data_IF_808506524293
#
_entry.id   IF_808506524293
#
_cell.length_a   1.000
_cell.length_b   1.000
_cell.length_c   1.000
_cell.angle_alpha   90.00
_cell.angle_beta   90.00
_cell.angle_gamma   90.00
#
_symmetry.space_group_name_H-M   'P 1'
#
loop_
_entity.id
_entity.type
_entity.pdbx_description
1 polymer ?
#
# COMPACT_ATOMS: atom_id res chain seq x y z
N UNK A 1 -30.53 31.44 -3.45
CA UNK A 1 -29.41 30.08 -1.95
C UNK A 1 -30.10 29.88 -1.16
N UNK A 2 -30.16 28.26 -0.99
CA UNK A 2 -29.53 28.22 0.18
C UNK A 2 -28.62 26.89 -0.57
N UNK A 3 -27.14 26.70 -0.30
CA UNK A 3 -25.69 25.78 -0.16
C UNK A 3 -26.55 24.27 1.05
N UNK A 4 -27.55 23.22 0.37
CA UNK A 4 -27.65 22.28 1.32
C UNK A 4 -26.04 21.44 1.59
N UNK A 5 -25.80 21.38 2.63
CA UNK A 5 -24.57 20.55 3.11
C UNK A 5 -25.00 18.94 2.67
N UNK A 6 -24.56 18.12 1.90
CA UNK A 6 -24.83 16.79 1.44
C UNK A 6 -24.52 16.57 2.61
N UNK A 7 -25.15 15.70 3.05
CA UNK A 7 -25.11 14.18 4.02
C UNK A 7 -24.26 13.46 3.97
N UNK A 8 -22.95 13.45 4.76
CA UNK A 8 -22.06 12.30 4.94
C UNK A 8 -22.46 11.11 5.29
N UNK A 9 -23.07 10.82 3.88
CA UNK A 9 -23.43 9.04 4.52
C UNK A 9 -21.93 8.69 4.16
N UNK A 10 -21.38 7.69 5.15
CA UNK A 10 -19.98 6.49 4.84
C UNK A 10 -20.42 5.67 3.82
N UNK A 11 -19.46 6.88 2.64
CA UNK A 11 -19.18 6.11 1.37
C UNK A 11 -19.09 4.78 1.34
N UNK A 12 -18.99 4.48 0.54
CA UNK A 12 -19.39 2.97 -0.30
C UNK A 12 -17.76 2.98 -0.72
N UNK A 13 -17.51 3.89 -0.80
CA UNK A 13 -15.89 4.44 -1.15
C UNK A 13 -15.09 3.88 -0.53
N UNK A 14 -14.01 3.78 -0.76
CA UNK A 14 -12.38 3.82 0.31
C UNK A 14 -11.76 4.80 -0.22
N UNK A 15 -11.75 4.43 -1.82
CA UNK A 15 -10.87 5.46 -2.27
C UNK A 15 -11.38 6.42 -3.20
N UNK A 16 -11.38 7.59 -3.38
CA UNK A 16 -12.12 8.34 -4.57
C UNK A 16 -10.90 9.60 -4.64
N UNK A 17 -11.10 9.89 -6.18
CA UNK A 17 -10.12 10.87 -7.18
C UNK A 17 -10.81 11.74 -8.16
N UNK A 18 -11.01 13.13 -7.64
CA UNK A 18 -11.52 13.79 -8.59
C UNK A 18 -10.57 14.97 -9.24
N UNK A 19 -10.98 15.15 -10.53
CA UNK A 19 -10.68 16.01 -11.48
C UNK A 19 -9.18 15.83 -11.29
N UNK A 20 -7.89 14.87 -10.90
CA UNK A 20 -7.03 14.35 -11.22
C UNK A 20 -5.98 14.67 -12.14
N UNK A 21 -5.28 15.62 -11.75
CA UNK A 21 -4.17 15.88 -13.26
C UNK A 21 -2.61 15.88 -12.66
N UNK A 22 -2.05 15.71 -13.95
CA UNK A 22 -0.41 15.65 -13.39
C UNK A 22 0.88 15.77 -14.57
N UNK A 23 1.08 17.04 -14.61
CA UNK A 23 1.96 17.45 -15.51
C UNK A 23 3.42 17.20 -14.73
N UNK A 24 4.82 16.97 -16.08
CA UNK A 24 5.63 17.20 -15.78
C UNK A 24 6.73 17.53 -16.94
N UNK A 25 7.39 19.19 -16.62
CA UNK A 25 8.21 19.43 -17.21
C UNK A 25 7.19 20.13 -18.95
N UNK A 26 5.86 20.61 -19.07
CA UNK A 26 5.21 20.41 -20.24
C UNK A 26 4.53 19.23 -20.75
N UNK A 27 4.69 17.98 -20.11
CA UNK A 27 4.35 16.53 -20.62
C UNK A 27 2.95 16.54 -19.55
N UNK A 28 1.64 16.65 -20.54
CA UNK A 28 0.76 16.16 -19.15
C UNK A 28 0.41 14.44 -19.34
N UNK A 29 0.38 14.00 -17.83
CA UNK A 29 0.62 12.76 -18.01
C UNK A 29 -1.01 12.34 -17.46
N UNK A 30 -1.61 13.09 -16.81
CA UNK A 30 -2.89 12.86 -16.46
C UNK A 30 -3.50 14.37 -16.50
N UNK A 31 -4.92 14.23 -17.29
CA UNK A 31 -5.83 15.13 -17.40
C UNK A 31 -7.27 14.96 -17.36
N UNK A 32 -8.16 15.80 -15.85
CA UNK A 32 -8.97 15.17 -15.48
C UNK A 32 -9.44 13.98 -15.13
N UNK A 33 -8.95 13.41 -14.10
CA UNK A 33 -8.95 11.99 -14.10
C UNK A 33 -9.77 11.70 -12.86
N UNK A 34 -11.07 11.40 -13.22
CA UNK A 34 -11.74 10.99 -11.66
C UNK A 34 -12.36 9.67 -11.44
N UNK A 35 -12.21 8.83 -10.67
CA UNK A 35 -12.24 7.54 -10.20
C UNK A 35 -12.98 7.11 -8.88
N UNK A 36 -13.78 6.23 -8.66
CA UNK A 36 -14.26 5.47 -7.34
C UNK A 36 -14.26 4.35 -7.18
N UNK A 37 -13.15 3.47 -5.93
CA UNK A 37 -12.84 2.69 -5.76
C UNK A 37 -13.94 2.29 -4.54
N UNK A 38 -14.79 1.28 -4.39
CA UNK A 38 -15.51 0.64 -3.71
C UNK A 38 -14.47 -0.31 -2.78
N UNK A 39 -15.62 -0.32 -1.37
CA UNK A 39 -14.82 -1.25 -0.30
C UNK A 39 -15.04 -2.47 -0.99
N UNK A 40 -14.03 -3.60 -0.96
CA UNK A 40 -13.96 -5.24 -1.02
C UNK A 40 -14.21 -5.27 -2.58
N UNK A 41 -13.78 -4.92 -3.40
CA UNK A 41 -13.76 -4.38 -4.90
C UNK A 41 -12.64 -4.77 -5.37
N UNK A 42 -12.57 -5.32 -6.39
CA UNK A 42 -10.97 -5.61 -7.75
C UNK A 42 -11.19 -5.03 -8.76
N UNK A 43 -10.66 -3.84 -9.16
CA UNK A 43 -10.38 -2.62 -10.11
C UNK A 43 -9.05 -3.35 -10.94
N UNK A 44 -9.41 -3.18 -12.21
CA UNK A 44 -8.77 -3.19 -13.44
C UNK A 44 -8.12 -1.97 -13.91
N UNK A 45 -7.12 -1.49 -14.36
CA UNK A 45 -6.58 -0.31 -15.06
C UNK A 45 -5.86 -0.86 -16.49
N UNK A 46 -6.47 -0.73 -17.39
CA UNK A 46 -6.20 -1.01 -18.59
C UNK A 46 -5.74 0.07 -19.45
N UNK A 47 -4.64 0.13 -20.64
CA UNK A 47 -4.79 1.05 -21.22
C UNK A 47 -3.32 1.04 -21.75
N UNK A 48 -3.04 1.94 -23.23
CA UNK A 48 -1.15 1.48 -23.72
C UNK A 48 -0.49 2.60 -22.83
N UNK A 49 0.91 1.60 -23.15
CA UNK A 49 2.65 2.29 -22.33
C UNK A 49 2.24 3.79 -22.66
N UNK A 50 2.18 4.54 -21.89
CA UNK A 50 2.49 6.24 -21.94
C UNK A 50 1.44 6.59 -21.45
N UNK A 51 -0.12 5.72 -21.13
CA UNK A 51 -0.95 6.97 -21.02
C UNK A 51 -1.60 7.15 -19.30
N UNK A 52 -0.25 7.04 -18.24
CA UNK A 52 -0.80 7.99 -17.16
C UNK A 52 -1.01 6.86 -16.29
N UNK A 53 -1.20 5.27 -16.54
CA UNK A 53 -1.49 4.51 -15.56
C UNK A 53 -0.69 4.06 -14.11
N UNK A 54 0.75 4.31 -14.58
CA UNK A 54 1.80 3.91 -13.66
C UNK A 54 1.85 5.67 -12.50
N UNK A 55 1.63 6.43 -13.12
CA UNK A 55 1.32 7.72 -12.67
C UNK A 55 0.11 7.72 -11.64
N UNK A 56 -0.91 7.56 -12.20
CA UNK A 56 -2.21 7.61 -11.31
C UNK A 56 -1.70 6.57 -10.26
N UNK A 57 -1.23 5.51 -10.18
CA UNK A 57 -0.88 4.30 -9.03
C UNK A 57 -0.10 5.21 -8.05
N UNK A 58 0.65 6.01 -8.28
CA UNK A 58 2.03 6.32 -7.65
C UNK A 58 1.12 7.32 -6.83
N UNK A 59 0.21 8.56 -7.12
CA UNK A 59 -0.93 9.19 -7.10
C UNK A 59 -0.96 8.99 -5.95
N UNK A 60 -2.49 7.97 -6.44
CA UNK A 60 -3.12 7.17 -5.16
C UNK A 60 -1.74 6.35 -3.69
N UNK A 61 -0.88 5.92 -3.89
CA UNK A 61 0.20 5.50 -3.30
C UNK A 61 0.86 6.42 -2.88
N UNK A 62 1.03 8.00 -2.67
CA UNK A 62 1.20 8.99 -2.03
C UNK A 62 3.31 8.87 -2.86
N UNK A 63 3.43 8.05 -3.86
CA UNK A 63 4.74 8.30 -4.47
C UNK A 63 4.62 9.63 -4.82
N UNK A 64 3.67 10.07 -5.72
CA UNK A 64 3.85 11.34 -6.49
C UNK A 64 2.77 12.40 -6.28
N UNK A 65 3.19 13.74 -5.63
CA UNK A 65 1.91 14.58 -5.69
C UNK A 65 0.87 15.03 -6.91
N UNK A 66 -0.16 15.09 -7.03
CA UNK A 66 -1.22 15.53 -8.08
C UNK A 66 -0.75 17.09 -8.65
N UNK A 67 -0.68 17.67 -9.70
CA UNK A 67 -0.81 19.08 -9.81
C UNK A 67 -2.06 19.99 -9.38
N UNK A 68 -3.06 18.72 -10.03
CA UNK A 68 -4.63 19.32 -9.24
C UNK A 68 -5.75 18.40 -9.58
N UNK A 69 -6.51 18.67 -8.76
CA UNK A 69 -7.43 17.89 -8.10
C UNK A 69 -7.26 17.52 -6.47
N UNK A 70 -8.21 16.16 -6.11
CA UNK A 70 -7.75 15.87 -5.00
C UNK A 70 -8.51 14.41 -4.85
N UNK A 71 -7.64 14.06 -3.52
CA UNK A 71 -8.05 12.59 -3.17
C UNK A 71 -8.47 12.44 -1.77
N UNK A 72 -9.76 11.61 -1.77
CA UNK A 72 -10.03 11.28 -0.70
C UNK A 72 -10.04 9.82 -0.06
N UNK A 73 -9.49 9.80 0.94
CA UNK A 73 -9.79 8.18 1.42
C UNK A 73 -10.52 8.05 2.93
N UNK A 74 -11.99 7.04 2.70
CA UNK A 74 -13.10 7.14 3.56
C UNK A 74 -13.71 8.34 3.72
N UNK A 75 -14.10 8.99 2.81
CA UNK A 75 -14.82 9.97 2.54
C UNK A 75 -13.91 11.45 2.76
N UNK A 76 -12.70 11.17 3.53
CA UNK A 76 -11.81 12.54 3.98
C UNK A 76 -10.87 12.94 2.66
N UNK A 77 -10.86 14.43 2.51
CA UNK A 77 -9.96 14.50 1.72
C UNK A 77 -8.51 14.91 2.33
N UNK A 78 -6.86 13.95 1.75
CA UNK A 78 -6.11 13.79 1.80
C UNK A 78 -5.35 15.28 0.83
N UNK A 79 -4.74 16.12 1.95
CA UNK A 79 -4.33 17.25 1.54
C UNK A 79 -2.91 17.45 1.10
N UNK A 80 -2.57 15.97 1.73
CA UNK A 80 -1.09 15.81 1.15
C UNK A 80 -0.92 14.18 1.13
N UNK A 81 -0.44 13.36 0.01
CA UNK A 81 -0.47 11.90 0.54
C UNK A 81 1.05 11.95 0.03
N UNK A 82 1.86 11.67 1.21
CA UNK A 82 3.06 10.87 0.97
C UNK A 82 3.38 8.83 1.53
N UNK A 83 4.33 8.96 0.78
CA UNK A 83 4.14 7.23 1.78
C UNK A 83 4.01 6.59 2.47
N UNK A 84 4.49 7.53 3.44
CA UNK A 84 4.16 6.83 4.95
C UNK A 84 2.55 7.50 5.33
N UNK A 85 2.46 8.35 5.14
CA UNK A 85 0.51 8.80 5.28
C UNK A 85 -0.27 7.47 4.79
N UNK A 86 0.26 7.28 3.15
CA UNK A 86 -0.77 6.46 2.62
C UNK A 86 -0.79 4.96 3.68
N UNK A 87 0.65 4.66 3.90
CA UNK A 87 0.46 3.28 4.66
C UNK A 87 0.17 2.94 5.60
N UNK A 88 0.19 4.16 6.72
CA UNK A 88 -0.26 4.27 8.13
C UNK A 88 -2.36 4.14 7.95
N UNK A 89 -2.48 4.90 6.83
CA UNK A 89 -4.15 4.92 6.40
C UNK A 89 -4.42 3.71 5.49
N UNK A 90 -3.34 2.68 5.41
CA UNK A 90 -3.68 1.41 5.24
C UNK A 90 -3.81 1.02 3.14
N UNK A 91 -3.32 2.01 2.63
CA UNK A 91 -2.89 2.19 1.22
C UNK A 91 -1.33 1.66 0.87
N UNK A 92 -1.28 0.49 0.33
CA UNK A 92 0.31 -0.11 -0.45
C UNK A 92 -0.32 -0.17 -1.82
N UNK A 93 1.13 0.31 -2.71
CA UNK A 93 1.76 0.14 -3.81
C UNK A 93 2.42 -0.95 -3.83
N UNK A 94 2.24 -2.10 -4.27
CA UNK A 94 2.97 -3.22 -5.12
C UNK A 94 3.90 -3.05 -6.18
N UNK A 95 5.25 -2.73 -6.58
CA UNK A 95 5.59 -2.61 -7.88
C UNK A 95 5.58 -3.56 -8.39
N UNK A 96 5.75 -3.47 -9.78
CA UNK A 96 5.76 -3.75 -10.64
C UNK A 96 7.29 -4.69 -10.33
N UNK A 97 8.23 -4.29 -10.12
CA UNK A 97 9.92 -4.86 -10.61
C UNK A 97 10.19 -5.04 -8.78
N UNK A 98 10.32 -6.39 -8.72
CA UNK A 98 10.33 -6.60 -7.07
C UNK A 98 11.99 -6.45 -6.66
N UNK A 99 11.92 -5.23 -5.82
CA UNK A 99 13.63 -4.99 -5.23
C UNK A 99 13.89 -6.22 -3.99
N UNK A 100 14.57 -7.03 -4.24
CA UNK A 100 14.78 -8.27 -3.56
C UNK A 100 16.38 -8.25 -3.46
N UNK A 101 16.73 -8.61 -2.13
CA UNK A 101 18.45 -8.73 -1.87
C UNK A 101 18.68 -9.67 -1.77
N UNK A 102 19.30 -10.49 -3.00
CA UNK A 102 19.53 -12.02 -2.72
C UNK A 102 20.36 -12.59 -1.85
N UNK A 103 21.15 -12.05 -1.00
CA UNK A 103 21.94 -12.27 -0.07
C UNK A 103 21.22 -12.74 1.31
N UNK A 104 19.92 -12.06 1.29
CA UNK A 104 19.15 -11.81 2.66
C UNK A 104 18.01 -13.42 2.09
N UNK A 105 17.31 -13.78 3.33
CA UNK A 105 16.54 -14.72 3.10
C UNK A 105 15.26 -13.98 2.83
N UNK A 106 14.43 -15.13 2.61
CA UNK A 106 12.54 -14.58 1.94
C UNK A 106 12.24 -14.15 3.33
N UNK A 107 12.65 -14.57 4.80
CA UNK A 107 11.90 -14.01 5.67
C UNK A 107 12.68 -12.39 5.71
N UNK A 108 13.63 -12.03 6.09
CA UNK A 108 14.51 -10.76 6.05
C UNK A 108 13.93 -9.68 4.91
N UNK A 109 13.89 -10.91 3.78
CA UNK A 109 13.48 -9.56 2.31
C UNK A 109 11.99 -9.33 3.01
N UNK A 110 11.24 -9.84 3.40
CA UNK A 110 9.73 -9.82 3.15
C UNK A 110 9.56 -8.55 4.79
N UNK A 111 11.07 -8.61 5.54
CA UNK A 111 10.38 -7.52 6.95
C UNK A 111 11.08 -6.81 6.39
N UNK A 112 12.05 -6.68 5.40
CA UNK A 112 12.93 -5.46 5.37
C UNK A 112 12.35 -3.82 5.64
N UNK A 113 12.88 -3.69 6.44
CA UNK A 113 12.33 -1.55 6.80
C UNK A 113 11.47 -2.13 8.19
N UNK A 114 11.48 -3.18 8.87
CA UNK A 114 10.41 -3.03 9.78
C UNK A 114 10.77 -4.52 10.30
N UNK A 115 12.05 -4.20 10.44
CA UNK A 115 12.75 -5.87 11.25
C UNK A 115 12.41 -5.43 12.90
N UNK A 116 11.65 -6.36 13.77
CA UNK A 116 11.51 -6.34 14.78
C UNK A 116 12.77 -5.67 15.65
N UNK A 117 12.72 -4.81 16.32
CA UNK A 117 13.31 -4.66 17.56
C UNK A 117 13.63 -5.21 18.50
N UNK A 118 14.48 -5.72 19.96
CA UNK A 118 14.26 -6.11 21.39
C UNK A 118 15.66 -5.13 21.88
N UNK A 119 15.52 -4.18 22.84
CA UNK A 119 16.70 -3.68 23.87
C UNK A 119 17.62 -3.33 22.36
N UNK A 120 17.68 -2.51 21.00
CA UNK A 120 18.06 -2.28 19.93
C UNK A 120 19.02 -3.13 18.93
N UNK A 121 18.80 -4.36 18.91
CA UNK A 121 19.03 -5.69 18.77
C UNK A 121 17.85 -6.20 17.67
N UNK A 122 18.09 -6.78 16.52
CA UNK A 122 17.05 -7.56 15.70
C UNK A 122 16.63 -8.73 16.57
N UNK A 123 15.04 -9.20 16.66
CA UNK A 123 14.84 -10.05 17.32
C UNK A 123 14.43 -11.15 16.00
N UNK A 124 15.26 -11.86 15.86
CA UNK A 124 15.38 -12.83 14.78
C UNK A 124 14.04 -13.73 15.31
N UNK A 125 13.82 -14.03 16.41
CA UNK A 125 12.65 -14.93 16.47
C UNK A 125 11.53 -14.39 15.97
N UNK A 126 11.24 -13.17 16.64
CA UNK A 126 9.66 -12.61 15.73
C UNK A 126 9.64 -12.21 14.76
N UNK A 127 10.46 -11.66 14.07
CA UNK A 127 10.73 -11.37 13.06
C UNK A 127 10.64 -12.62 11.90
N UNK A 128 11.23 -14.01 12.32
CA UNK A 128 11.19 -15.34 12.04
C UNK A 128 9.77 -15.27 12.00
N UNK A 129 8.81 -15.43 13.29
CA UNK A 129 7.67 -15.86 13.92
C UNK A 129 6.02 -14.83 12.78
N UNK A 130 7.03 -13.94 12.41
CA UNK A 130 5.73 -12.78 11.76
C UNK A 130 5.90 -12.81 10.38
N UNK A 131 6.87 -13.24 9.91
CA UNK A 131 7.37 -13.88 8.55
C UNK A 131 6.47 -15.11 8.13
N UNK A 132 7.20 -16.08 8.60
CA UNK A 132 6.15 -17.53 8.98
C UNK A 132 4.98 -17.09 8.81
N UNK A 133 3.90 -15.92 9.31
CA UNK A 133 2.61 -15.57 9.36
C UNK A 133 2.41 -15.36 7.70
N UNK A 134 3.05 -14.55 7.50
CA UNK A 134 2.69 -13.95 6.23
C UNK A 134 2.54 -14.92 5.04
N UNK A 135 3.81 -15.82 5.14
CA UNK A 135 4.21 -16.81 4.07
C UNK A 135 3.20 -18.20 4.55
N UNK A 136 2.49 -18.18 4.83
CA UNK A 136 1.41 -19.25 5.41
C UNK A 136 1.21 -19.53 3.86
N UNK A 137 1.07 -20.99 3.43
CA UNK A 137 0.17 -21.38 2.30
C UNK A 137 0.92 -21.34 1.06
N UNK A 138 1.76 -20.28 1.23
CA UNK A 138 2.77 -20.02 -0.15
C UNK A 138 3.69 -21.20 -0.55
N UNK A 139 3.97 -22.17 0.38
CA UNK A 139 5.43 -23.06 0.13
C UNK A 139 6.42 -22.39 0.07
N UNK A 140 6.85 -20.92 0.34
CA UNK A 140 7.98 -20.14 0.33
C UNK A 140 8.96 -20.67 1.60
N UNK A 141 9.93 -21.42 1.54
CA UNK A 141 10.99 -21.32 2.63
C UNK A 141 11.56 -20.48 3.08
N UNK A 142 11.17 -19.91 4.65
CA UNK A 142 11.84 -18.67 5.01
C UNK A 142 13.56 -18.49 5.12
N UNK A 143 14.17 -19.85 5.33
CA UNK A 143 15.31 -19.39 5.20
C UNK A 143 16.23 -19.09 4.21
N UNK A 144 15.80 -19.97 3.24
CA UNK A 144 16.19 -19.88 1.85
C UNK A 144 16.81 -18.69 1.51
N UNK A 145 17.67 -18.17 0.52
CA UNK A 145 18.56 -17.33 0.14
C UNK A 145 17.31 -17.12 -1.10
N UNK A 146 16.66 -15.33 -1.08
CA UNK A 146 15.70 -14.60 -1.61
C UNK A 146 16.34 -14.64 -3.59
N UNK A 147 17.70 -14.88 -3.50
CA UNK A 147 18.03 -14.70 -5.01
C UNK A 147 17.71 -16.16 -5.08
N UNK A 148 17.48 -17.36 -4.55
CA UNK A 148 16.99 -18.41 -5.08
C UNK A 148 15.88 -18.86 -5.31
N UNK A 149 15.09 -17.72 -4.82
CA UNK A 149 13.47 -18.09 -5.01
C UNK A 149 12.99 -17.90 -6.56
N UNK A 150 11.99 -18.24 -7.37
CA UNK A 150 11.38 -18.40 -8.39
C UNK A 150 10.56 -16.71 -8.90
N UNK A 151 10.39 -16.38 -10.01
CA UNK A 151 9.65 -15.32 -10.22
C UNK A 151 8.54 -15.13 -9.48
N UNK A 152 7.87 -16.07 -9.09
CA UNK A 152 6.12 -15.67 -8.14
C UNK A 152 6.89 -15.73 -6.94
N UNK A 153 7.58 -16.65 -5.71
CA UNK A 153 8.11 -16.49 -4.96
C UNK A 153 8.83 -15.24 -4.46
N UNK A 154 9.61 -14.48 -5.77
CA UNK A 154 9.97 -13.72 -5.50
C UNK A 154 9.36 -12.18 -5.26
N UNK A 155 8.17 -12.03 -6.21
CA UNK A 155 7.16 -11.01 -6.04
C UNK A 155 6.74 -10.82 -4.83
N UNK A 156 6.10 -12.29 -4.13
CA UNK A 156 5.71 -12.55 -2.76
C UNK A 156 7.06 -12.33 -1.41
N UNK A 157 7.59 -12.51 -1.66
CA UNK A 157 9.14 -11.94 -0.90
C UNK A 157 9.46 -10.40 -0.67
N UNK A 158 9.55 -9.81 -1.88
CA UNK A 158 10.12 -8.14 -2.22
C UNK A 158 8.99 -7.43 -2.02
N UNK A 159 7.95 -7.91 -1.00
CA UNK A 159 6.46 -6.71 -0.76
C UNK A 159 6.77 -6.64 0.57
N UNK A 160 7.76 -5.80 0.62
CA UNK A 160 8.15 -5.64 2.58
C UNK A 160 6.54 -5.25 2.83
N UNK A 161 6.14 -5.76 3.79
CA UNK A 161 4.82 -5.78 4.18
C UNK A 161 4.46 -5.12 5.49
N UNK A 162 4.53 -3.89 4.99
CA UNK A 162 3.99 -2.74 5.98
C UNK A 162 2.78 -2.80 6.15
N UNK A 163 1.69 -3.52 5.78
CA UNK A 163 -0.06 -3.51 5.87
C UNK A 163 -0.17 -4.91 7.13
N UNK A 164 0.33 -5.65 7.02
CA UNK A 164 0.71 -6.93 7.64
C UNK A 164 0.44 -6.69 9.37
N UNK A 165 1.51 -5.22 9.36
CA UNK A 165 1.80 -5.06 10.98
C UNK A 165 1.10 -3.95 11.17
N UNK A 166 -0.28 -3.76 10.80
CA UNK A 166 -1.00 -2.55 10.87
C UNK A 166 -2.34 -3.00 10.78
N UNK A 167 -2.43 -4.51 9.98
CA UNK A 167 -3.97 -4.86 10.60
C UNK A 167 -3.28 -6.17 11.67
N UNK A 168 -2.41 -6.25 12.19
CA UNK A 168 -1.73 -7.07 13.74
C UNK A 168 -2.39 -5.89 14.88
N UNK A 169 -2.24 -4.66 14.61
CA UNK A 169 -2.40 -3.53 15.55
C UNK A 169 -4.02 -3.37 16.07
N UNK A 170 -4.75 -3.28 14.78
CA UNK A 170 -6.55 -3.27 14.61
C UNK A 170 -6.91 -4.28 15.41
N UNK A 171 -6.51 -5.52 15.46
CA UNK A 171 -7.33 -6.77 15.90
C UNK A 171 -6.71 -6.51 17.71
N UNK A 172 -5.58 -5.85 18.23
CA UNK A 172 -5.71 -5.47 19.46
C UNK A 172 -6.46 -4.56 20.58
N UNK A 173 -7.21 -3.67 19.49
CA UNK A 173 -8.06 -2.73 20.54
C UNK A 173 -9.61 -2.90 20.41
N UNK A 174 -10.00 -3.99 20.15
CA UNK A 174 -11.45 -4.49 20.21
C UNK A 174 -11.94 -5.45 21.29
N UNK A 175 -10.83 -6.10 22.64
CA UNK A 175 -11.20 -6.88 23.78
C UNK A 175 -11.03 -5.56 24.63
N UNK A 176 -10.70 -4.48 25.08
CA UNK A 176 -11.41 -3.70 25.97
C UNK A 176 -12.82 -3.16 26.50
N UNK A 177 -13.89 -3.45 26.12
CA UNK A 177 -15.17 -3.46 26.85
C UNK A 177 -15.17 -4.79 28.32
N UNK A 178 -15.03 -4.51 29.09
CA UNK A 178 -15.28 -5.30 30.17
C UNK A 178 -16.73 -5.30 30.86
N UNK A 179 -17.44 -5.92 32.01
CA UNK A 179 -18.75 -5.85 31.73
C UNK A 179 -19.64 -4.75 32.60
#
# INVERSE_FOLDING_TARGET
MPMTAGSQAASDYVLRVENLGKVYGGAVALRDVSLAIRRGSIHGLLGENGAGKSTLVGIMSGQRQPTTGTLYLDGVAIGHADVPSMEEAGVFLVTQEPMIIDHLSAAENLMLGIWPRRFGFVNWRKLRKDAARMLAGTGIDLDSPAGKLDAVARGASSTSCAPCSAAARSSSSTSRRRP
#
